data_IF_554630164990
#
_entry.id   IF_554630164990
#
_cell.length_a   1.000
_cell.length_b   1.000
_cell.length_c   1.000
_cell.angle_alpha   90.00
_cell.angle_beta   90.00
_cell.angle_gamma   90.00
#
_symmetry.space_group_name_H-M   'P 1'
#
loop_
_entity.id
_entity.type
_entity.pdbx_description
1 polymer ?
#
# COMPACT_ATOMS: atom_id res chain seq x y z
N UNK A 1 3.99 -12.71 -4.76
CA UNK A 1 5.19 -12.14 -5.47
C UNK A 1 5.08 -10.42 -4.81
N UNK A 2 6.19 -10.35 -4.52
CA UNK A 2 6.18 -8.60 -4.06
C UNK A 2 7.18 -7.54 -4.62
N UNK A 3 6.14 -7.14 -5.72
CA UNK A 3 7.59 -6.44 -6.27
C UNK A 3 8.60 -5.17 -5.81
N UNK A 4 10.06 -5.27 -5.80
CA UNK A 4 11.46 -4.99 -5.41
C UNK A 4 10.99 -3.38 -5.49
N UNK A 5 11.29 -2.55 -4.58
CA UNK A 5 11.63 -1.13 -4.95
C UNK A 5 12.10 -0.82 -6.16
N UNK A 6 13.64 -1.30 -6.70
CA UNK A 6 14.00 -1.21 -8.00
C UNK A 6 12.66 -1.41 -9.05
N UNK A 7 12.25 -2.60 -9.18
CA UNK A 7 11.28 -2.79 -9.76
C UNK A 7 10.18 -2.14 -10.02
N UNK A 8 9.60 -1.22 -8.91
CA UNK A 8 8.47 -1.00 -8.72
C UNK A 8 9.20 0.93 -9.25
N UNK A 9 10.58 1.41 -8.83
CA UNK A 9 10.45 2.36 -9.90
C UNK A 9 10.97 2.29 -11.24
N UNK A 10 11.71 1.61 -11.59
CA UNK A 10 12.17 1.31 -12.92
C UNK A 10 11.38 1.30 -14.14
N UNK A 11 10.37 -0.01 -13.91
CA UNK A 11 9.44 -0.89 -14.88
C UNK A 11 8.07 -0.23 -14.73
N UNK A 12 7.93 0.04 -13.39
CA UNK A 12 6.16 0.47 -12.77
C UNK A 12 5.88 2.18 -12.97
N UNK A 13 7.52 2.79 -12.57
CA UNK A 13 7.17 4.32 -12.29
C UNK A 13 7.03 4.48 -11.10
N UNK A 14 6.72 3.93 -9.85
CA UNK A 14 5.99 4.01 -9.04
C UNK A 14 7.22 4.29 -7.76
N UNK A 15 6.97 5.31 -7.08
CA UNK A 15 7.42 5.14 -5.77
C UNK A 15 7.15 4.81 -4.98
N UNK A 16 7.34 3.68 -3.67
CA UNK A 16 6.39 3.40 -2.66
C UNK A 16 7.46 4.59 -1.21
N UNK A 17 6.60 4.24 -0.56
CA UNK A 17 6.59 4.99 0.83
C UNK A 17 7.22 3.86 1.30
N UNK A 18 6.62 2.74 1.69
CA UNK A 18 7.47 1.74 2.44
C UNK A 18 8.96 1.12 1.78
N UNK A 19 9.42 0.65 2.06
CA UNK A 19 10.52 -0.44 1.58
C UNK A 19 10.21 -1.57 1.69
N UNK A 20 10.65 -2.34 0.40
CA UNK A 20 10.20 -3.66 0.23
C UNK A 20 10.17 -4.41 0.98
N UNK A 21 11.60 -4.45 2.49
CA UNK A 21 11.35 -5.30 3.12
C UNK A 21 10.46 -4.63 4.23
N UNK A 22 9.66 -3.45 4.99
CA UNK A 22 8.48 -2.77 5.73
C UNK A 22 7.52 -3.50 4.92
N UNK A 23 7.49 -3.56 3.70
CA UNK A 23 5.94 -4.72 2.70
C UNK A 23 6.02 -5.92 2.50
N UNK A 24 7.07 -6.47 2.73
CA UNK A 24 7.25 -7.88 3.04
C UNK A 24 6.68 -8.37 4.39
N UNK A 25 7.06 -7.75 5.27
CA UNK A 25 6.89 -8.16 6.96
C UNK A 25 5.27 -7.28 7.04
N UNK A 26 4.91 -6.58 6.37
CA UNK A 26 3.12 -6.16 6.08
C UNK A 26 2.76 -7.59 5.93
N UNK A 27 3.26 -8.15 4.53
CA UNK A 27 2.42 -9.43 4.25
C UNK A 27 2.64 -10.51 5.14
N UNK A 28 3.88 -10.95 5.27
CA UNK A 28 3.96 -11.69 5.98
C UNK A 28 3.25 -11.87 7.75
N UNK A 29 2.92 -10.76 8.08
CA UNK A 29 1.93 -10.73 9.33
C UNK A 29 0.29 -11.56 8.70
N UNK A 30 -0.15 -11.42 7.63
CA UNK A 30 -1.02 -11.70 6.87
C UNK A 30 -1.07 -13.40 7.32
N UNK A 31 -2.39 -13.78 7.99
CA UNK A 31 -2.56 -15.30 8.58
C UNK A 31 -2.75 -16.40 7.43
N UNK A 32 -2.91 -15.65 5.68
CA UNK A 32 -3.62 -16.57 4.90
C UNK A 32 -2.30 -16.28 3.84
N UNK A 33 -0.99 -15.85 4.15
CA UNK A 33 0.67 -15.42 3.56
C UNK A 33 0.83 -16.81 4.19
N UNK A 34 1.42 -17.35 2.74
CA UNK A 34 2.29 -18.35 3.38
C UNK A 34 3.64 -18.53 3.35
N UNK A 35 4.31 -17.38 1.74
CA UNK A 35 5.33 -17.26 1.32
C UNK A 35 5.16 -15.84 0.33
N UNK A 36 6.47 -14.90 0.71
CA UNK A 36 6.67 -13.84 0.13
C UNK A 36 7.54 -14.17 -0.33
N UNK A 37 7.95 -13.95 -2.12
CA UNK A 37 9.04 -13.49 -2.75
C UNK A 37 9.04 -12.79 -3.59
N UNK A 38 10.54 -11.79 -4.09
CA UNK A 38 10.72 -11.04 -4.64
C UNK A 38 10.22 -10.98 -6.01
N UNK A 39 9.61 -9.65 -6.41
CA UNK A 39 9.28 -9.47 -7.92
C UNK A 39 10.32 -8.99 -8.52
N UNK A 40 11.47 -8.92 -9.45
CA UNK A 40 11.93 -8.21 -10.16
C UNK A 40 11.90 -7.53 -11.10
N UNK A 41 11.22 -8.82 -11.80
CA UNK A 41 10.44 -8.30 -13.36
C UNK A 41 9.26 -9.24 -13.72
N UNK A 42 8.76 -8.54 -14.92
CA UNK A 42 7.30 -9.31 -15.71
C UNK A 42 7.48 -10.79 -15.98
N UNK A 43 8.54 -11.41 -16.50
CA UNK A 43 9.36 -12.70 -16.77
C UNK A 43 9.01 -13.76 -16.02
N UNK A 44 9.53 -13.64 -14.86
CA UNK A 44 10.31 -14.55 -13.63
C UNK A 44 8.73 -15.10 -13.05
N UNK A 45 7.43 -14.58 -13.66
CA UNK A 45 6.26 -15.61 -13.14
C UNK A 45 6.44 -16.75 -14.01
N UNK A 46 6.64 -17.29 -15.12
CA UNK A 46 6.92 -18.62 -15.73
C UNK A 46 8.11 -19.39 -14.48
N UNK A 47 8.99 -19.00 -14.34
CA UNK A 47 9.89 -20.04 -13.12
C UNK A 47 9.40 -19.75 -11.65
N UNK A 48 8.78 -18.94 -11.60
CA UNK A 48 8.01 -18.68 -10.19
C UNK A 48 6.89 -19.98 -10.11
N UNK A 49 6.01 -20.60 -11.57
CA UNK A 49 5.15 -20.97 -10.87
C UNK A 49 5.91 -22.68 -11.11
N UNK A 50 6.90 -23.11 -11.34
CA UNK A 50 7.86 -24.63 -11.66
C UNK A 50 8.62 -24.28 -10.68
N UNK A 51 8.85 -23.29 -9.47
CA UNK A 51 10.16 -23.94 -8.96
C UNK A 51 8.94 -23.57 -7.33
N UNK A 52 7.84 -23.05 -7.12
CA UNK A 52 7.15 -22.84 -6.00
C UNK A 52 5.61 -23.87 -6.43
N UNK A 53 5.32 -24.58 -7.46
CA UNK A 53 4.41 -25.45 -7.89
C UNK A 53 3.53 -24.99 -7.60
N UNK A 54 3.28 -23.77 -8.22
CA UNK A 54 1.69 -23.03 -8.02
C UNK A 54 1.05 -23.66 -8.91
N UNK A 55 -0.22 -24.11 -8.61
CA UNK A 55 -1.80 -24.59 -8.99
C UNK A 55 -2.26 -23.16 -9.78
N UNK A 56 -2.34 -21.97 -8.92
CA UNK A 56 -3.75 -21.47 -9.57
C UNK A 56 -2.68 -20.13 -9.75
N UNK A 57 -2.41 -18.94 -10.28
CA UNK A 57 -1.88 -17.72 -10.26
C UNK A 57 -3.30 -16.36 -10.52
N UNK A 58 -3.17 -15.71 -9.70
CA UNK A 58 -4.62 -14.52 -9.52
C UNK A 58 -4.17 -13.08 -10.18
N UNK A 59 -4.44 -12.90 -10.67
CA UNK A 59 -4.66 -11.19 -11.37
C UNK A 59 -5.84 -10.08 -11.37
N UNK A 60 -5.73 -9.35 -11.52
CA UNK A 60 -6.74 -8.56 -11.23
C UNK A 60 -7.43 -8.20 -12.73
N UNK A 61 -8.54 -7.94 -12.72
CA UNK A 61 -9.21 -8.31 -14.32
C UNK A 61 -8.39 -7.13 -15.46
N UNK A 62 -8.40 -6.07 -14.60
CA UNK A 62 -7.21 -4.82 -15.38
C UNK A 62 -6.11 -5.79 -16.56
N UNK A 63 -5.65 -6.91 -15.80
CA UNK A 63 -4.94 -7.95 -16.22
C UNK A 63 -5.36 -8.54 -17.55
N UNK A 64 -6.50 -8.86 -17.43
CA UNK A 64 -6.76 -10.33 -18.42
C UNK A 64 -6.59 -10.09 -19.61
N UNK A 65 -6.23 -11.83 -19.78
CA UNK A 65 -5.85 -11.87 -20.89
C UNK A 65 -3.97 -11.67 -21.28
N UNK A 66 -3.59 -10.98 -20.52
CA UNK A 66 -2.09 -10.60 -20.49
C UNK A 66 -1.31 -11.94 -19.79
N UNK A 67 -2.05 -12.96 -19.07
CA UNK A 67 -1.40 -14.19 -17.89
C UNK A 67 -1.88 -15.46 -18.64
N UNK A 68 -2.56 -14.85 -19.36
CA UNK A 68 -3.11 -16.49 -20.24
C UNK A 68 -2.29 -17.79 -20.56
N UNK A 69 -0.60 -17.16 -20.85
CA UNK A 69 0.32 -17.99 -21.15
C UNK A 69 0.74 -18.54 -20.53
N UNK A 70 0.38 -18.54 -18.89
CA UNK A 70 0.60 -19.41 -17.93
C UNK A 70 0.01 -20.65 -17.21
N UNK A 71 -0.83 -20.99 -18.54
CA UNK A 71 -2.48 -22.09 -18.58
C UNK A 71 -1.17 -23.17 -19.53
N UNK A 72 -0.14 -23.04 -20.05
CA UNK A 72 0.84 -23.73 -21.25
C UNK A 72 1.54 -24.42 -19.91
N UNK A 73 1.86 -23.55 -18.89
CA UNK A 73 3.04 -24.39 -18.00
C UNK A 73 2.03 -24.91 -16.85
N UNK A 74 1.30 -25.16 -17.09
CA UNK A 74 0.08 -26.11 -15.61
C UNK A 74 -0.53 -25.58 -14.85
N UNK A 75 -0.65 -23.97 -14.95
CA UNK A 75 -1.24 -23.06 -13.70
C UNK A 75 -2.47 -22.81 -14.48
N UNK A 76 -3.40 -22.51 -13.26
CA UNK A 76 -4.58 -22.06 -13.79
C UNK A 76 -4.91 -20.64 -13.35
N UNK A 77 -5.35 -19.81 -14.69
CA UNK A 77 -5.04 -18.19 -14.52
C UNK A 77 -6.49 -17.89 -14.15
N UNK A 78 -6.46 -16.97 -12.84
CA UNK A 78 -8.22 -16.53 -12.53
C UNK A 78 -7.68 -14.49 -12.47
N UNK A 79 -8.86 -14.24 -13.33
CA UNK A 79 -8.82 -12.88 -12.71
C UNK A 79 -9.78 -12.33 -12.11
N UNK A 80 -9.99 -11.33 -11.17
CA UNK A 80 -10.77 -11.22 -9.86
C UNK A 80 -10.79 -10.02 -10.39
N UNK A 81 -12.77 -10.00 -10.61
CA UNK A 81 -13.25 -8.20 -10.92
C UNK A 81 -12.56 -7.67 -9.15
N UNK A 82 -12.72 -6.29 -9.29
CA UNK A 82 -12.20 -5.02 -9.10
C UNK A 82 -13.30 -4.96 -7.94
N UNK A 83 -12.55 -4.98 -6.77
CA UNK A 83 -13.76 -4.38 -5.82
C UNK A 83 -14.70 -3.24 -5.80
N UNK A 84 -16.00 -3.22 -5.98
CA UNK A 84 -16.65 -1.92 -6.24
C UNK A 84 -16.10 -0.95 -4.91
N UNK A 85 -16.23 0.23 -5.24
CA UNK A 85 -16.02 1.67 -4.16
C UNK A 85 -15.15 1.38 -3.43
N UNK A 86 -13.82 0.56 -3.98
CA UNK A 86 -12.36 0.17 -2.73
C UNK A 86 -11.11 0.70 -4.07
N UNK A 87 -11.25 2.21 -3.92
CA UNK A 87 -9.65 2.20 -4.64
C UNK A 87 -8.65 2.93 -3.35
N UNK A 88 -7.46 2.59 -3.54
CA UNK A 88 -6.89 3.86 -2.89
C UNK A 88 -6.36 5.32 -3.91
N UNK A 89 -6.67 5.22 -4.31
CA UNK A 89 -7.16 6.79 -4.90
C UNK A 89 -8.29 7.14 -4.71
N UNK A 90 -9.44 6.34 -4.34
CA UNK A 90 -10.45 7.29 -3.38
C UNK A 90 -10.54 7.80 -2.26
N UNK A 91 -9.92 6.59 -1.33
CA UNK A 91 -9.07 6.79 0.06
C UNK A 91 -8.08 8.04 0.15
N UNK A 92 -7.21 8.35 -0.96
CA UNK A 92 -6.10 9.08 -0.46
C UNK A 92 -7.17 10.36 -0.56
N UNK A 93 -7.83 10.66 -1.87
CA UNK A 93 -8.65 11.97 -2.08
C UNK A 93 -9.37 12.56 -0.71
N UNK A 94 -10.09 11.34 -0.48
CA UNK A 94 -11.08 11.34 0.62
C UNK A 94 -9.93 12.11 2.05
N UNK A 95 -9.15 11.77 2.18
CA UNK A 95 -8.30 11.56 3.31
C UNK A 95 -7.83 13.38 2.56
N UNK A 96 -6.82 13.68 1.56
CA UNK A 96 -6.66 15.34 1.25
C UNK A 96 -7.68 15.95 1.67
N UNK A 97 -9.01 15.80 1.40
CA UNK A 97 -9.90 16.96 1.75
C UNK A 97 -10.32 17.23 3.15
N UNK A 98 -10.42 15.88 3.72
CA UNK A 98 -10.65 15.80 5.08
C UNK A 98 -9.53 16.82 6.01
N UNK A 99 -7.90 16.57 5.42
CA UNK A 99 -7.14 17.28 5.66
C UNK A 99 -7.43 18.71 5.60
N UNK A 100 -7.96 19.18 4.68
CA UNK A 100 -7.66 20.44 3.84
C UNK A 100 -8.67 21.17 4.34
N UNK A 101 -10.23 20.38 5.15
CA UNK A 101 -11.42 20.96 5.89
C UNK A 101 -10.58 21.32 7.52
N UNK A 102 -9.62 20.34 8.23
CA UNK A 102 -9.59 20.67 9.17
C UNK A 102 -8.45 21.70 9.67
N UNK A 103 -7.45 22.14 8.44
CA UNK A 103 -6.69 23.62 8.22
C UNK A 103 -7.23 24.77 8.34
N UNK A 104 -8.54 24.98 7.55
CA UNK A 104 -9.21 26.04 7.58
C UNK A 104 -9.97 26.48 9.27
N UNK A 105 -10.26 25.25 9.42
CA UNK A 105 -11.02 25.66 10.76
C UNK A 105 -9.89 26.31 12.02
N UNK A 106 -8.49 26.58 11.86
CA UNK A 106 -7.51 27.01 12.64
C UNK A 106 -7.70 28.06 12.79
N UNK A 107 -8.30 28.92 11.76
CA UNK A 107 -7.38 30.01 11.39
C UNK A 107 -8.47 31.40 12.06
N UNK A 108 -9.17 31.32 13.10
CA UNK A 108 -10.14 32.32 13.68
C UNK A 108 -10.30 31.93 15.49
N UNK A 109 -9.39 31.89 16.20
CA UNK A 109 -9.69 32.85 17.65
C UNK A 109 -9.06 32.94 18.11
N UNK A 110 -9.02 34.59 18.25
CA UNK A 110 -8.93 35.20 19.17
C UNK A 110 -7.16 35.26 20.00
N UNK A 111 -6.59 36.28 19.53
CA UNK A 111 -5.54 37.53 20.26
C UNK A 111 -6.37 38.21 21.05
N UNK A 112 -6.60 37.96 22.52
CA UNK A 112 -6.83 38.56 23.82
C UNK A 112 -5.40 38.02 24.42
N UNK A 113 -4.72 38.74 24.71
CA UNK A 113 -3.64 39.08 25.66
C UNK A 113 -3.71 39.11 26.99
N UNK A 114 -3.93 38.45 27.88
CA UNK A 114 -3.87 39.35 29.60
C UNK A 114 -1.78 38.71 29.98
N UNK A 115 -1.33 39.31 30.31
CA UNK A 115 -0.32 39.55 30.83
C UNK A 115 0.18 38.68 32.21
N UNK A 116 -0.11 37.68 32.68
CA UNK A 116 0.14 37.72 34.25
C UNK A 116 1.35 35.96 33.91
N UNK A 117 2.58 36.09 34.47
CA UNK A 117 3.63 34.68 34.60
C UNK A 117 2.99 33.62 35.91
N UNK A 118 3.15 32.36 35.20
CA UNK A 118 4.22 31.49 36.48
C UNK A 118 3.99 30.16 35.60
N UNK A 119 5.58 29.86 35.04
CA UNK A 119 6.22 28.39 35.12
C UNK A 119 5.63 27.55 35.75
N UNK A 120 4.69 26.56 34.84
CA UNK A 120 5.05 24.99 35.24
C UNK A 120 5.30 23.97 34.13
N UNK A 121 6.69 24.11 33.88
CA UNK A 121 6.91 22.18 33.44
C UNK A 121 6.01 21.42 33.37
N UNK A 122 5.36 20.78 32.44
CA UNK A 122 4.86 19.51 32.60
C UNK A 122 5.37 19.09 31.22
N UNK A 123 6.35 18.06 31.14
CA UNK A 123 6.47 17.24 29.95
C UNK A 123 5.15 16.44 29.27
N UNK A 124 4.96 16.54 28.29
CA UNK A 124 3.99 15.22 27.80
C UNK A 124 4.55 15.09 25.89
N UNK A 125 5.45 14.13 26.10
CA UNK A 125 5.59 13.86 24.52
C UNK A 125 4.41 12.90 24.10
N UNK A 126 3.54 13.77 23.20
CA UNK A 126 2.37 12.85 22.25
C UNK A 126 3.01 12.73 21.26
N UNK A 127 3.87 11.74 20.68
CA UNK A 127 4.29 11.42 19.61
C UNK A 127 3.00 11.19 18.50
N UNK A 128 2.62 11.92 17.98
CA UNK A 128 1.53 11.94 16.78
C UNK A 128 1.96 10.87 16.16
N UNK A 129 0.80 10.28 16.10
CA UNK A 129 0.64 9.05 14.92
C UNK A 129 0.21 9.43 13.95
N UNK A 130 1.09 10.21 12.82
CA UNK A 130 0.24 10.57 12.01
C UNK A 130 -0.62 9.49 11.15
N UNK A 131 -2.06 9.54 10.79
CA UNK A 131 -2.30 8.39 10.17
C UNK A 131 -2.29 8.12 8.96
N UNK A 132 -1.11 8.84 8.38
CA UNK A 132 -0.48 8.87 6.94
C UNK A 132 0.00 7.62 6.62
N UNK A 133 1.02 6.63 7.90
CA UNK A 133 1.49 5.25 7.58
C UNK A 133 0.87 4.15 6.98
N UNK A 134 -0.79 4.22 7.20
CA UNK A 134 -1.42 3.23 7.56
C UNK A 134 -2.29 3.14 5.32
N UNK A 135 -1.96 4.41 4.60
CA UNK A 135 -2.74 4.44 3.68
C UNK A 135 -1.76 4.02 2.60
N UNK A 136 -0.92 3.47 2.55
CA UNK A 136 0.30 3.71 1.62
C UNK A 136 0.76 2.13 1.99
N UNK A 137 0.46 1.30 2.95
CA UNK A 137 0.39 -0.02 2.63
C UNK A 137 -1.11 -0.24 2.40
N UNK A 138 -1.78 0.19 2.11
CA UNK A 138 -3.35 -0.23 1.27
C UNK A 138 -3.18 -0.08 -0.33
N UNK A 139 -2.53 0.58 -0.13
CA UNK A 139 -1.76 0.70 -1.93
C UNK A 139 -1.27 -0.49 -2.43
N UNK A 140 -0.14 -0.42 -1.69
CA UNK A 140 0.82 -1.82 -1.94
C UNK A 140 0.39 -3.19 -1.40
N UNK A 141 -0.87 -3.18 -0.98
CA UNK A 141 -1.76 -4.61 -0.12
C UNK A 141 -3.05 -4.74 -1.42
N UNK A 142 -3.35 -3.66 -2.24
CA UNK A 142 -4.46 -4.10 -2.64
C UNK A 142 -4.36 -3.75 -4.31
N UNK A 143 -3.34 -4.50 -4.78
CA UNK A 143 -2.11 -4.89 -5.59
C UNK A 143 -1.80 -6.50 -5.72
N UNK A 144 -1.59 -6.90 -4.52
CA UNK A 144 -1.12 -8.41 -4.64
C UNK A 144 -2.65 -9.25 -4.10
N UNK A 145 -2.73 -9.80 -5.69
CA UNK A 145 -3.66 -11.16 -5.57
C UNK A 145 -2.59 -11.74 -6.67
#
# INVERSE_FOLDING_TARGET
ALSTDEFNSNSKHKKTYFTYEQRKQLLEAIRYVDLVIPEEDWRQKRSDIHEYHIDTFVMGDDWKGKFDFLKEEGAEVVYLLRTPEVSSSKIKHDLYDAASVADSQTDHSDLNTDPDGSETDRGGDHSRITSFSLLTAYETLGRVA
#
